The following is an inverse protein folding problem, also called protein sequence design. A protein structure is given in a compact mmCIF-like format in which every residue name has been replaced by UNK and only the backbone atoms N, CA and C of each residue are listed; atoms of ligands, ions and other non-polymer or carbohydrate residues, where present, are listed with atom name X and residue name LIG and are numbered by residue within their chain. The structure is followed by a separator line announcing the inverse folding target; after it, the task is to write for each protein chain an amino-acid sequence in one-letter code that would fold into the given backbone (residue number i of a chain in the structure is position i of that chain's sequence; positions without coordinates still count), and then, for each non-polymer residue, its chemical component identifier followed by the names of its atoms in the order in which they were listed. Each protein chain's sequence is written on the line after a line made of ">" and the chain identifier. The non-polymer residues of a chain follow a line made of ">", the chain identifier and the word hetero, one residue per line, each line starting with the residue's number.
data_IF_309632615817
#
_entry.id   IF_309632615817
#
_cell.length_a   1.000
_cell.length_b   1.000
_cell.length_c   1.000
_cell.angle_alpha   90.00
_cell.angle_beta   90.00
_cell.angle_gamma   90.00
#
_symmetry.space_group_name_H-M   'P 1'
#
loop_
_entity.id
_entity.type
_entity.pdbx_description
1 polymer ?
#
# COMPACT_ATOMS: atom_id res chain seq x y z
N UNK A 1 57.85 -3.23 31.19
CA UNK A 1 56.74 -4.03 31.56
C UNK A 1 55.46 -4.01 31.04
N UNK A 2 54.95 -4.45 29.86
CA UNK A 2 53.80 -4.21 29.19
C UNK A 2 53.03 -4.99 29.86
N UNK A 3 51.83 -3.55 30.13
CA UNK A 3 50.51 -4.66 30.90
C UNK A 3 49.60 -5.29 29.80
N UNK A 4 49.44 -6.15 29.64
CA UNK A 4 49.00 -7.22 28.92
C UNK A 4 46.89 -6.97 29.22
N UNK A 5 46.60 -6.66 27.97
CA UNK A 5 45.45 -6.10 28.01
C UNK A 5 44.59 -7.25 27.76
N UNK A 6 43.66 -7.49 28.50
CA UNK A 6 43.00 -8.85 28.26
C UNK A 6 41.40 -8.34 27.84
N UNK A 7 41.20 -8.70 26.70
CA UNK A 7 40.05 -8.16 26.14
C UNK A 7 38.67 -9.13 26.51
N UNK A 8 37.47 -8.77 26.65
CA UNK A 8 36.59 -9.36 27.20
C UNK A 8 36.13 -10.40 26.05
N UNK A 9 35.24 -11.44 26.64
CA UNK A 9 34.93 -12.74 25.61
C UNK A 9 33.47 -11.96 25.01
N UNK A 10 33.53 -12.26 23.85
CA UNK A 10 32.53 -11.61 22.84
C UNK A 10 31.29 -13.01 22.87
N UNK A 11 30.51 -12.73 23.05
CA UNK A 11 29.27 -13.64 23.33
C UNK A 11 28.02 -13.45 22.30
N UNK A 12 28.60 -13.51 21.46
CA UNK A 12 27.62 -13.06 19.90
C UNK A 12 26.98 -14.27 19.24
N UNK A 13 25.58 -14.48 18.97
CA UNK A 13 25.36 -15.43 18.12
C UNK A 13 25.94 -15.83 16.78
N UNK A 14 25.82 -17.27 16.47
CA UNK A 14 26.82 -17.71 15.10
C UNK A 14 25.65 -16.97 14.14
N UNK A 15 26.79 -16.76 13.37
CA UNK A 15 25.71 -16.33 12.22
C UNK A 15 25.03 -17.03 11.11
N UNK A 16 24.01 -17.25 10.80
CA UNK A 16 23.00 -17.66 10.40
C UNK A 16 22.98 -17.71 9.19
N UNK A 17 23.99 -16.69 8.33
CA UNK A 17 23.65 -16.57 7.02
C UNK A 17 24.74 -16.60 6.31
N UNK A 18 25.85 -17.34 6.66
CA UNK A 18 27.72 -17.70 6.32
C UNK A 18 27.65 -18.46 4.93
N UNK A 19 27.00 -19.37 5.28
CA UNK A 19 26.65 -20.08 3.93
C UNK A 19 26.06 -20.02 3.30
N UNK A 20 24.74 -19.65 2.81
CA UNK A 20 23.31 -18.95 2.77
C UNK A 20 23.75 -18.11 1.49
N UNK A 21 24.20 -16.77 1.84
CA UNK A 21 24.65 -15.75 0.88
C UNK A 21 25.57 -16.28 0.11
N UNK A 22 26.70 -17.00 0.04
CA UNK A 22 27.50 -17.55 -0.71
C UNK A 22 27.39 -18.69 -2.26
N UNK A 23 26.15 -19.23 -1.95
CA UNK A 23 25.47 -19.81 -2.87
C UNK A 23 24.49 -19.39 -3.84
N UNK A 24 24.28 -17.96 -3.87
CA UNK A 24 23.45 -17.43 -4.83
C UNK A 24 24.55 -16.99 -6.11
N UNK A 25 24.11 -17.70 -6.92
CA UNK A 25 24.15 -17.53 -8.55
C UNK A 25 23.51 -16.64 -9.26
N UNK A 26 23.74 -15.53 -9.36
CA UNK A 26 23.19 -14.56 -10.16
C UNK A 26 22.18 -14.70 -11.78
N UNK A 27 22.66 -16.44 -11.86
CA UNK A 27 22.18 -16.88 -13.35
C UNK A 27 21.07 -16.91 -13.74
N UNK A 28 20.37 -16.56 -12.85
CA UNK A 28 18.37 -17.04 -13.31
C UNK A 28 17.82 -15.57 -13.11
N UNK A 29 18.19 -14.51 -12.65
CA UNK A 29 17.39 -13.59 -12.03
C UNK A 29 17.07 -12.56 -13.47
N UNK A 30 17.84 -11.98 -14.52
CA UNK A 30 17.69 -11.43 -15.23
C UNK A 30 17.64 -12.23 -16.97
N UNK A 31 17.48 -13.42 -16.88
CA UNK A 31 17.42 -13.88 -18.58
C UNK A 31 15.93 -12.97 -19.14
N UNK A 32 16.90 -13.15 -20.66
CA UNK A 32 16.16 -11.75 -21.53
C UNK A 32 15.06 -12.19 -21.62
N UNK A 33 14.38 -13.17 -21.71
CA UNK A 33 12.74 -13.64 -21.44
C UNK A 33 11.93 -12.96 -20.56
N UNK A 34 12.39 -12.87 -19.39
CA UNK A 34 11.78 -12.38 -18.05
C UNK A 34 11.93 -10.69 -18.25
N UNK A 35 12.96 -9.99 -18.89
CA UNK A 35 13.29 -8.59 -19.10
C UNK A 35 12.19 -8.01 -20.32
N UNK A 36 12.14 -9.33 -21.25
CA UNK A 36 10.99 -9.05 -22.48
C UNK A 36 9.17 -9.02 -21.85
N UNK A 37 9.20 -9.94 -21.03
CA UNK A 37 8.12 -10.45 -20.17
C UNK A 37 7.35 -9.13 -19.04
N UNK A 38 8.84 -8.56 -18.79
CA UNK A 38 8.15 -7.52 -17.97
C UNK A 38 8.36 -6.19 -18.61
N UNK A 39 8.70 -6.12 -19.58
CA UNK A 39 8.28 -4.93 -20.98
C UNK A 39 7.00 -4.83 -21.10
N UNK A 40 6.83 -5.75 -21.65
CA UNK A 40 5.48 -5.90 -22.72
C UNK A 40 4.10 -6.32 -21.08
N UNK A 41 4.17 -7.03 -20.25
CA UNK A 41 3.59 -6.31 -18.92
C UNK A 41 3.52 -5.20 -18.43
N UNK A 42 4.63 -4.14 -18.54
CA UNK A 42 4.77 -2.84 -18.22
C UNK A 42 4.02 -1.78 -19.21
N UNK A 43 3.49 -2.25 -20.27
CA UNK A 43 2.92 -1.51 -21.39
C UNK A 43 1.52 -2.07 -20.81
N UNK A 44 1.00 -2.85 -21.18
CA UNK A 44 0.10 -3.70 -20.71
C UNK A 44 -0.86 -3.32 -19.63
N UNK A 45 -0.43 -2.99 -18.25
CA UNK A 45 -0.37 -2.28 -16.99
C UNK A 45 -0.66 -1.07 -17.77
N UNK A 46 0.50 -0.19 -18.21
CA UNK A 46 0.19 1.36 -18.49
C UNK A 46 -1.20 1.68 -19.13
N UNK A 47 -1.53 0.59 -20.44
CA UNK A 47 -2.60 1.09 -21.21
C UNK A 47 -4.16 0.93 -20.39
N UNK A 48 -3.96 -0.12 -19.29
CA UNK A 48 -4.82 -0.64 -18.42
C UNK A 48 -4.97 0.97 -17.57
N UNK A 49 -3.66 1.46 -16.99
CA UNK A 49 -4.10 2.44 -16.17
C UNK A 49 -4.38 3.84 -16.84
N UNK A 50 -4.18 4.12 -18.25
CA UNK A 50 -4.39 4.98 -18.61
C UNK A 50 -6.04 5.13 -18.65
N UNK A 51 -6.65 3.83 -19.01
CA UNK A 51 -7.92 3.09 -19.31
C UNK A 51 -8.98 3.93 -18.18
N UNK A 52 -8.34 3.71 -16.70
CA UNK A 52 -8.88 3.61 -16.14
C UNK A 52 -9.14 5.10 -15.54
N UNK A 53 -8.67 6.12 -16.37
CA UNK A 53 -8.75 7.61 -16.00
C UNK A 53 -10.00 8.00 -16.25
N UNK A 54 -11.60 7.13 -16.95
CA UNK A 54 -12.74 7.53 -17.27
C UNK A 54 -13.57 7.53 -16.12
N UNK A 55 -13.24 7.07 -14.73
CA UNK A 55 -14.23 6.85 -13.79
C UNK A 55 -12.75 7.17 -12.49
N UNK A 56 -13.04 8.16 -11.80
CA UNK A 56 -12.35 8.38 -11.28
C UNK A 56 -11.64 7.93 -9.63
N UNK A 57 -12.96 7.08 -9.50
CA UNK A 57 -12.80 5.78 -8.45
C UNK A 57 -12.20 5.28 -8.56
N UNK A 58 -12.47 4.27 -10.04
CA UNK A 58 -10.97 3.10 -10.69
C UNK A 58 -9.91 3.66 -10.54
N UNK A 59 -9.81 5.16 -10.77
CA UNK A 59 -8.59 5.27 -11.29
C UNK A 59 -7.83 5.62 -9.73
N UNK A 60 -7.98 5.89 -9.02
CA UNK A 60 -7.47 6.09 -7.81
C UNK A 60 -7.24 4.78 -7.31
N UNK A 61 -8.55 3.83 -7.03
CA UNK A 61 -7.96 2.30 -7.01
C UNK A 61 -6.72 1.80 -7.61
N UNK A 62 -6.77 2.01 -8.78
CA UNK A 62 -5.48 1.32 -9.60
C UNK A 62 -4.22 1.90 -9.36
N UNK A 63 -4.19 3.41 -8.78
CA UNK A 63 -2.92 4.23 -8.24
C UNK A 63 -2.57 3.39 -7.02
N UNK A 64 -4.26 3.06 -5.99
CA UNK A 64 -3.09 2.56 -4.66
C UNK A 64 -2.47 1.30 -4.85
N UNK A 65 -3.36 0.34 -5.88
CA UNK A 65 -2.88 -0.69 -5.93
C UNK A 65 -1.70 -1.34 -6.96
N UNK A 66 -0.91 -0.15 -7.52
CA UNK A 66 0.42 0.22 -8.16
C UNK A 66 1.30 0.56 -7.08
N UNK A 67 0.72 1.18 -6.26
CA UNK A 67 2.08 1.86 -5.24
C UNK A 67 1.82 0.83 -3.80
N UNK A 68 0.93 -0.14 -3.36
CA UNK A 68 1.05 -0.85 -2.58
C UNK A 68 1.73 -2.48 -3.48
N UNK A 69 1.72 -2.86 -4.38
CA UNK A 69 2.75 -3.63 -5.38
C UNK A 69 3.77 -3.07 -5.44
N UNK A 70 4.42 -2.31 -5.11
CA UNK A 70 5.53 -1.51 -5.42
C UNK A 70 6.08 -1.14 -6.62
N UNK A 71 5.14 -1.21 -7.43
CA UNK A 71 5.58 -0.80 -9.14
C UNK A 71 4.94 0.81 -9.41
N UNK A 72 4.70 1.23 -8.67
CA UNK A 72 4.54 2.53 -8.94
C UNK A 72 5.17 3.61 -9.50
N UNK A 73 6.39 3.49 -8.84
CA UNK A 73 7.76 4.12 -9.25
C UNK A 73 7.75 4.11 -11.33
N UNK A 74 7.38 2.75 -11.94
CA UNK A 74 7.30 2.92 -13.40
C UNK A 74 6.61 4.03 -14.08
N UNK A 75 5.30 4.62 -13.26
CA UNK A 75 4.52 5.27 -13.81
C UNK A 75 4.41 6.88 -12.69
N UNK A 76 5.57 7.18 -12.03
CA UNK A 76 5.15 8.63 -11.75
C UNK A 76 4.46 9.97 -11.97
N UNK A 77 5.61 9.81 -13.13
CA UNK A 77 5.09 10.89 -14.13
C UNK A 77 3.08 11.11 -14.33
N UNK A 78 2.69 9.70 -15.20
CA UNK A 78 1.85 9.61 -15.16
C UNK A 78 0.73 9.40 -14.41
N UNK A 79 1.02 8.76 -12.77
CA UNK A 79 0.24 9.10 -11.51
C UNK A 79 -0.08 10.98 -10.70
N UNK A 80 1.11 11.69 -11.06
CA UNK A 80 1.42 12.66 -10.62
C UNK A 80 0.50 13.59 -11.61
N UNK A 81 0.45 13.28 -13.00
CA UNK A 81 -0.68 14.09 -13.91
C UNK A 81 -2.05 13.86 -14.26
N UNK A 82 -2.06 12.58 -13.67
CA UNK A 82 -3.83 12.18 -13.18
C UNK A 82 -4.35 12.56 -12.04
N UNK A 83 -3.81 12.56 -11.11
CA UNK A 83 -3.51 13.07 -9.86
C UNK A 83 -4.28 14.55 -9.86
N UNK A 84 -3.03 15.32 -10.49
CA UNK A 84 -3.33 16.87 -10.51
C UNK A 84 -4.35 17.61 -11.38
N UNK A 85 -4.74 16.70 -12.25
CA UNK A 85 -6.39 16.56 -13.09
C UNK A 85 -7.71 16.32 -12.72
N UNK A 86 -7.56 15.42 -11.91
CA UNK A 86 -8.45 14.76 -11.09
C UNK A 86 -9.13 16.17 -9.82
N UNK A 87 -8.28 16.60 -9.39
CA UNK A 87 -8.28 17.73 -8.69
C UNK A 87 -8.49 19.27 -8.97
N UNK A 88 -8.31 19.52 -9.94
CA UNK A 88 -9.31 20.02 -11.06
C UNK A 88 -10.43 20.40 -11.40
N UNK A 89 -11.06 19.38 -11.22
CA UNK A 89 -12.40 18.69 -11.32
C UNK A 89 -13.42 19.12 -10.34
N UNK A 90 -14.27 19.71 -10.51
CA UNK A 90 -15.36 20.13 -9.59
C UNK A 90 -16.29 18.87 -9.27
N UNK A 91 -16.15 17.97 -10.70
CA UNK A 91 -17.06 16.59 -10.55
C UNK A 91 -16.55 15.65 -9.98
N UNK A 92 -15.37 15.77 -9.63
CA UNK A 92 -14.39 14.78 -8.49
C UNK A 92 -14.45 15.08 -7.65
N UNK A 93 -14.91 16.05 -6.69
CA UNK A 93 -15.30 16.20 -5.93
C UNK A 93 -16.83 16.20 -5.23
N UNK A 94 -17.52 16.34 -6.13
CA UNK A 94 -19.00 15.87 -5.72
C UNK A 94 -19.27 14.25 -6.30
N UNK A 95 -18.30 13.78 -7.11
CA UNK A 95 -18.31 11.89 -7.07
C UNK A 95 -17.68 11.52 -6.07
N UNK A 96 -17.05 12.35 -5.52
CA UNK A 96 -15.99 11.21 -4.26
C UNK A 96 -17.00 11.77 -2.91
N UNK A 97 -17.94 12.31 -3.19
CA UNK A 97 -18.94 13.50 -1.91
C UNK A 97 -20.26 12.20 -1.93
N UNK A 98 -20.74 11.74 -3.23
CA UNK A 98 -21.81 11.07 -3.49
C UNK A 98 -21.74 9.52 -3.43
N UNK A 99 -20.53 8.98 -3.81
CA UNK A 99 -20.65 7.67 -4.32
C UNK A 99 -19.69 6.72 -3.61
N UNK A 100 -19.43 7.34 -2.56
CA UNK A 100 -18.46 5.75 -1.57
C UNK A 100 -17.37 5.18 -1.98
N UNK A 101 -16.35 6.36 -2.24
CA UNK A 101 -15.01 5.68 -2.54
C UNK A 101 -14.77 4.70 -1.72
N UNK A 102 -13.94 3.77 -1.98
CA UNK A 102 -13.08 3.13 -1.30
C UNK A 102 -11.81 4.01 -0.23
N UNK A 103 -12.12 4.19 0.51
CA UNK A 103 -11.11 5.08 1.46
C UNK A 103 -10.19 5.11 1.71
N UNK A 104 -9.00 4.46 0.93
CA UNK A 104 -7.58 4.39 0.82
C UNK A 104 -7.42 5.02 -0.35
N UNK A 105 -8.58 5.71 -0.93
CA UNK A 105 -8.41 6.73 -1.99
C UNK A 105 -8.47 7.57 -1.66
N UNK A 106 -9.03 8.06 -0.64
CA UNK A 106 -9.20 9.32 0.72
C UNK A 106 -8.19 9.72 1.37
N UNK A 107 -7.72 8.95 1.55
CA UNK A 107 -6.04 8.61 2.51
C UNK A 107 -4.88 9.12 1.06
N UNK A 108 -4.91 8.25 0.13
CA UNK A 108 -4.00 9.15 -0.99
C UNK A 108 -4.30 10.38 -1.39
N UNK A 109 -5.35 10.78 -1.33
CA UNK A 109 -5.66 12.02 -1.65
C UNK A 109 -5.38 13.04 -0.37
N UNK A 110 -5.73 12.47 0.68
CA UNK A 110 -5.07 13.39 2.46
C UNK A 110 -3.36 13.14 2.07
N UNK A 111 -3.24 12.42 1.55
CA UNK A 111 -1.69 12.41 1.62
C UNK A 111 -0.83 13.15 0.75
N UNK A 112 -1.58 13.37 -0.82
CA UNK A 112 -0.91 14.50 -2.08
C UNK A 112 -1.62 15.85 -1.71
N UNK A 113 -2.42 16.25 -1.35
CA UNK A 113 -2.99 17.06 -0.85
C UNK A 113 -3.31 17.49 -0.30
N UNK A 114 -3.02 17.32 1.37
CA UNK A 114 -3.42 17.49 2.68
C UNK A 114 -4.77 18.57 3.19
N UNK A 115 -5.54 18.32 2.23
CA UNK A 115 -6.85 19.21 2.28
C UNK A 115 -8.55 17.87 3.02
N UNK A 116 -8.30 16.98 2.87
CA UNK A 116 -8.80 15.79 2.54
C UNK A 116 -10.25 15.66 4.16
N UNK A 117 -9.74 15.77 5.70
CA UNK A 117 -10.22 15.84 6.11
C UNK A 117 -12.01 15.65 6.21
N UNK A 118 -12.49 17.33 5.56
CA UNK A 118 -14.20 17.61 5.56
C UNK A 118 -14.38 16.06 4.79
N UNK A 119 -14.08 15.29 4.11
CA UNK A 119 -14.17 14.47 3.12
C UNK A 119 -14.91 13.10 3.93
N UNK A 120 -14.33 12.38 5.19
CA UNK A 120 -14.64 11.84 6.31
C UNK A 120 -16.11 12.17 6.88
N UNK A 121 -15.93 13.42 7.19
CA UNK A 121 -17.27 13.47 8.01
C UNK A 121 -18.58 13.69 7.12
N UNK A 122 -19.60 13.59 7.65
CA UNK A 122 -20.95 13.90 7.50
C UNK A 122 -21.27 15.17 7.90
N UNK A 123 -22.48 15.51 7.83
CA UNK A 123 -22.85 17.42 7.51
C UNK A 123 -23.14 17.66 9.10
N UNK A 124 -23.06 16.67 9.97
CA UNK A 124 -23.10 16.70 11.52
C UNK A 124 -21.51 16.70 12.18
N UNK A 125 -20.51 16.40 11.50
CA UNK A 125 -19.12 16.47 12.01
C UNK A 125 -18.92 15.20 12.32
N UNK A 126 -19.95 13.89 12.16
CA UNK A 126 -18.97 12.51 12.45
C UNK A 126 -19.35 11.70 11.18
N UNK A 127 -18.07 10.76 11.38
CA UNK A 127 -17.78 9.54 10.42
C UNK A 127 -18.83 8.92 10.04
N UNK A 128 -19.22 9.28 8.85
CA UNK A 128 -20.08 8.48 7.67
C UNK A 128 -20.25 7.41 8.15
N UNK A 129 -21.74 6.90 8.41
CA UNK A 129 -21.98 5.34 8.95
C UNK A 129 -21.72 4.31 7.71
N UNK A 130 -21.52 5.21 6.33
CA UNK A 130 -21.02 3.85 5.43
C UNK A 130 -19.53 3.54 5.62
N UNK A 131 -18.61 4.32 5.98
CA UNK A 131 -17.19 4.22 6.08
C UNK A 131 -16.67 3.11 7.22
N UNK A 132 -17.75 2.61 8.33
CA UNK A 132 -18.15 1.43 9.32
C UNK A 132 -18.52 0.15 8.51
N UNK A 133 -18.77 0.18 7.44
CA UNK A 133 -20.31 -0.63 7.06
C UNK A 133 -19.30 -2.56 7.05
N UNK A 134 -18.38 -2.23 6.26
CA UNK A 134 -17.12 -3.26 6.13
C UNK A 134 -15.53 -3.37 6.28
N UNK A 135 -15.38 -3.99 6.49
CA UNK A 135 -13.86 -4.21 7.13
C UNK A 135 -12.36 -3.34 6.13
N UNK A 136 -13.10 -3.26 5.11
CA UNK A 136 -12.10 -2.56 3.73
C UNK A 136 -12.26 -1.20 4.15
N UNK A 137 -13.50 -0.78 4.52
CA UNK A 137 -13.41 0.74 4.55
C UNK A 137 -13.09 0.74 5.93
N UNK A 138 -13.46 0.09 6.71
CA UNK A 138 -12.44 0.07 8.46
C UNK A 138 -11.05 0.34 7.94
N UNK A 139 -10.43 -0.88 7.39
CA UNK A 139 -9.41 -0.68 7.63
C UNK A 139 -8.50 0.32 6.45
N UNK A 140 -8.99 0.85 5.63
CA UNK A 140 -8.97 1.99 4.77
C UNK A 140 -9.04 3.42 5.59
N UNK A 141 -9.89 3.53 6.22
CA UNK A 141 -9.70 4.54 7.65
C UNK A 141 -8.65 4.80 8.68
N UNK A 142 -8.37 3.42 9.10
CA UNK A 142 -7.15 3.21 9.97
C UNK A 142 -5.95 3.41 9.53
N UNK A 143 -5.67 2.80 7.82
CA UNK A 143 -4.29 3.30 7.28
C UNK A 143 -4.01 4.85 6.84
N UNK A 144 -5.31 5.44 6.85
CA UNK A 144 -5.31 6.72 6.49
C UNK A 144 -4.78 7.96 7.54
N UNK A 145 -5.71 7.60 8.64
CA UNK A 145 -5.35 7.96 10.05
C UNK A 145 -4.20 7.88 10.82
N UNK A 146 -3.55 7.12 10.48
CA UNK A 146 -2.08 6.74 10.72
C UNK A 146 -1.06 8.15 9.92
N UNK A 147 -1.57 8.82 9.09
CA UNK A 147 -1.06 10.18 8.35
C UNK A 147 -0.93 11.03 9.16
N UNK A 148 -1.95 11.02 10.63
CA UNK A 148 -2.08 12.24 11.26
C UNK A 148 -1.00 13.13 11.63
N UNK A 149 -1.30 14.56 11.76
CA UNK A 149 -0.06 15.38 12.40
C UNK A 149 -1.07 15.87 13.49
N UNK A 150 0.57 16.13 14.99
CA UNK A 150 -0.37 16.62 16.22
C UNK A 150 -1.40 17.65 15.82
N UNK A 151 -2.54 18.02 16.68
CA UNK A 151 -3.70 18.96 16.35
C UNK A 151 -4.81 18.72 15.06
N UNK A 152 -4.46 17.56 14.48
CA UNK A 152 -5.86 16.80 13.82
C UNK A 152 -6.31 15.95 14.30
N UNK A 153 -7.94 16.82 15.41
CA UNK A 153 -8.73 15.81 16.46
C UNK A 153 -9.58 15.26 15.68
N UNK A 154 -9.91 15.48 14.40
CA UNK A 154 -10.66 14.39 13.58
C UNK A 154 -9.73 13.13 13.40
N UNK A 155 -8.56 13.08 12.44
CA UNK A 155 -7.79 11.71 12.62
C UNK A 155 -7.58 11.14 13.33
N UNK A 156 -6.89 11.89 14.85
CA UNK A 156 -7.33 11.19 16.21
C UNK A 156 -8.28 10.23 16.68
N UNK A 157 -9.40 11.06 15.98
CA UNK A 157 -10.82 10.20 16.21
C UNK A 157 -11.00 9.08 15.11
N UNK A 158 -10.69 9.07 14.00
CA UNK A 158 -10.61 8.46 13.01
C UNK A 158 -9.67 6.77 13.47
N UNK A 159 -8.43 7.45 13.74
CA UNK A 159 -7.55 6.39 14.75
C UNK A 159 -8.29 5.64 15.64
N UNK A 160 -8.81 6.23 16.97
CA UNK A 160 -9.56 5.35 17.88
C UNK A 160 -10.76 4.75 17.16
N UNK A 161 -11.46 5.17 16.46
CA UNK A 161 -12.91 4.82 15.67
C UNK A 161 -12.24 3.44 14.98
N UNK A 162 -11.45 2.99 14.09
CA UNK A 162 -10.87 2.17 13.44
C UNK A 162 -10.23 1.21 13.56
N UNK A 163 -8.95 1.56 14.94
CA UNK A 163 -8.58 0.57 15.78
C UNK A 163 -9.51 -0.34 17.05
N UNK A 164 -10.97 0.73 17.23
CA UNK A 164 -11.60 -0.11 18.58
C UNK A 164 -12.40 -1.94 17.34
N UNK A 165 -12.76 -0.92 16.31
CA UNK A 165 -13.64 -1.64 15.61
C UNK A 165 -13.16 -2.67 14.55
N UNK A 166 -11.94 -2.98 14.00
CA UNK A 166 -11.06 -3.52 13.43
C UNK A 166 -10.84 -5.11 13.84
N UNK A 167 -10.46 -5.06 14.79
CA UNK A 167 -10.19 -6.73 15.31
C UNK A 167 -11.42 -7.42 15.37
N UNK A 168 -12.92 -6.77 15.84
CA UNK A 168 -13.92 -7.25 15.86
C UNK A 168 -14.52 -7.78 14.21
N UNK A 169 -14.59 -6.96 13.25
CA UNK A 169 -15.07 -6.64 11.68
C UNK A 169 -13.52 -7.70 10.87
N UNK A 170 -12.86 -7.79 11.56
CA UNK A 170 -11.70 -8.80 11.01
C UNK A 170 -11.82 -10.06 11.04
N UNK A 171 -12.75 -10.61 12.59
CA UNK A 171 -12.78 -12.02 12.81
C UNK A 171 -14.24 -12.29 12.36
N UNK A 172 -14.77 -11.80 11.11
CA UNK A 172 -15.76 -11.93 10.62
C UNK A 172 -15.55 -11.81 9.06
N UNK A 173 -14.48 -11.40 8.40
CA UNK A 173 -13.92 -11.57 7.08
C UNK A 173 -13.08 -12.18 6.63
N UNK A 174 -12.79 -12.59 5.38
CA UNK A 174 -12.05 -13.44 5.05
C UNK A 174 -10.76 -13.83 5.11
N UNK A 175 -10.35 -15.10 4.97
CA UNK A 175 -8.58 -15.33 5.99
C UNK A 175 -8.37 -13.81 5.44
N UNK A 176 -7.79 -14.45 4.32
CA UNK A 176 -6.79 -13.20 3.62
C UNK A 176 -6.97 -11.33 4.39
N UNK A 177 -8.23 -10.97 4.28
CA UNK A 177 -8.66 -9.85 4.92
C UNK A 177 -7.83 -10.18 6.25
N UNK A 178 -8.07 -10.87 6.92
CA UNK A 178 -8.44 -10.94 8.33
C UNK A 178 -6.66 -10.92 8.54
N UNK A 179 -5.78 -11.34 8.07
CA UNK A 179 -4.22 -11.28 7.78
C UNK A 179 -3.90 -9.90 7.67
N UNK A 180 -4.29 -9.31 6.68
CA UNK A 180 -4.26 -7.68 6.22
C UNK A 180 -4.22 -7.20 7.19
N UNK A 181 -5.31 -6.95 8.13
CA UNK A 181 -5.90 -6.14 9.02
C UNK A 181 -4.93 -6.26 10.27
N UNK A 182 -4.42 -7.49 10.64
CA UNK A 182 -3.65 -7.92 11.60
C UNK A 182 -2.64 -7.51 11.25
N UNK A 183 -1.80 -7.41 10.25
CA UNK A 183 -0.43 -7.02 9.86
C UNK A 183 -0.48 -5.50 9.68
N UNK A 184 -1.59 -4.33 9.45
CA UNK A 184 -1.95 -3.11 9.76
C UNK A 184 -2.05 -2.51 10.96
N UNK A 185 -2.54 -3.14 12.00
CA UNK A 185 -2.55 -3.82 13.33
C UNK A 185 -1.27 -3.71 13.81
N UNK A 186 0.07 -4.35 13.29
CA UNK A 186 1.41 -4.24 14.09
C UNK A 186 2.22 -3.49 13.96
N UNK A 187 1.79 -3.49 12.32
CA UNK A 187 2.79 -2.06 11.38
C UNK A 187 2.07 -1.51 10.08
N UNK A 188 1.94 -0.41 10.28
CA UNK A 188 0.73 0.16 9.55
C UNK A 188 1.94 0.63 7.81
N UNK A 189 1.01 0.04 6.93
CA UNK A 189 1.97 0.21 5.83
C UNK A 189 3.14 1.39 5.50
N UNK A 190 2.73 2.66 5.74
CA UNK A 190 3.46 3.72 5.31
C UNK A 190 4.75 4.15 6.58
N UNK A 191 4.56 2.91 7.69
CA UNK A 191 5.93 2.97 8.78
C UNK A 191 6.32 1.77 8.69
N UNK A 192 6.01 0.80 7.65
CA UNK A 192 6.69 -0.26 7.41
C UNK A 192 7.67 -0.25 6.48
N UNK A 193 8.53 -1.13 6.98
CA UNK A 193 9.39 -1.03 5.65
C UNK A 193 8.87 -1.56 4.19
N UNK A 194 8.71 -0.81 2.92
CA UNK A 194 8.05 -0.79 1.82
C UNK A 194 8.22 -2.31 1.33
N UNK A 195 9.15 -2.88 1.11
CA UNK A 195 9.52 -4.22 0.71
C UNK A 195 8.83 -5.17 1.62
N UNK A 196 8.77 -5.21 2.61
CA UNK A 196 8.14 -6.40 3.36
C UNK A 196 6.75 -6.21 2.99
N UNK A 197 6.02 -5.08 3.03
CA UNK A 197 4.61 -4.67 2.68
C UNK A 197 4.36 -4.85 1.76
N UNK A 198 5.28 -4.50 0.63
CA UNK A 198 4.73 -4.84 -0.90
C UNK A 198 4.54 -6.59 -1.14
N UNK A 199 6.13 -7.40 -0.50
CA UNK A 199 5.61 -9.08 -0.54
C UNK A 199 4.15 -9.32 0.12
N UNK A 200 3.67 -8.69 1.44
CA UNK A 200 2.75 -8.77 2.21
C UNK A 200 1.34 -8.57 1.27
N UNK A 201 1.96 -7.46 0.60
CA UNK A 201 0.40 -6.88 -0.16
C UNK A 201 0.66 -8.13 -1.39
N UNK A 202 1.17 -8.26 -2.12
CA UNK A 202 1.33 -9.04 -3.31
C UNK A 202 0.61 -10.68 -2.73
N UNK A 203 1.16 -10.77 -1.70
CA UNK A 203 0.22 -12.32 -1.15
C UNK A 203 -1.42 -11.85 -0.99
N UNK A 204 -1.73 -10.69 -0.26
CA UNK A 204 -2.95 -10.50 -0.23
C UNK A 204 -3.66 -10.54 -1.65
N UNK A 205 -2.74 -9.68 -2.60
CA UNK A 205 -3.34 -9.24 -3.73
C UNK A 205 -4.18 -10.17 -4.77
N UNK A 206 -2.91 -11.14 -4.56
CA UNK A 206 -3.74 -12.69 -5.29
C UNK A 206 -4.33 -13.29 -4.46
N UNK A 207 -5.11 -13.17 -3.23
CA UNK A 207 -6.33 -13.80 -2.68
C UNK A 207 -7.31 -13.28 -2.80
N UNK A 208 -7.26 -11.75 -3.61
CA UNK A 208 -8.51 -10.96 -4.00
C UNK A 208 -9.26 -11.40 -5.05
N UNK A 209 -10.73 -11.32 -4.89
CA UNK A 209 -11.67 -11.98 -6.27
C UNK A 209 -11.34 -10.72 -7.29
N UNK A 210 -11.21 -9.65 -7.47
CA UNK A 210 -10.92 -8.67 -8.41
C UNK A 210 -9.48 -8.69 -8.50
N UNK A 211 -9.00 -9.89 -8.07
CA UNK A 211 -7.05 -9.20 -8.55
C UNK A 211 -7.11 -9.20 -10.45
N UNK A 212 -6.31 -8.34 -10.69
CA UNK A 212 -5.48 -8.09 -12.27
C UNK A 212 -4.69 -9.32 -12.20
N UNK A 213 -4.99 -10.00 -13.15
CA UNK A 213 -4.00 -11.06 -13.27
C UNK A 213 -3.14 -10.56 -14.04
N UNK A 214 -2.56 -9.72 -14.99
CA UNK A 214 -1.59 -9.22 -15.42
C UNK A 214 -0.57 -8.32 -14.94
N UNK A 215 -1.49 -7.63 -14.02
CA UNK A 215 -0.81 -6.37 -12.85
C UNK A 215 -0.03 -7.35 -11.67
N UNK A 216 -0.93 -8.33 -11.45
CA UNK A 216 0.08 -9.43 -10.50
C UNK A 216 1.13 -10.21 -11.08
N UNK A 217 1.37 -10.24 -12.11
CA UNK A 217 2.44 -11.24 -12.84
C UNK A 217 3.58 -10.00 -13.31
N UNK A 218 2.84 -8.50 -13.36
CA UNK A 218 4.09 -7.63 -12.98
C UNK A 218 4.64 -7.43 -12.25
N UNK A 219 3.76 -7.47 -11.38
CA UNK A 219 4.45 -6.90 -9.46
C UNK A 219 5.27 -8.09 -9.60
N UNK A 220 5.19 -9.83 -9.18
CA UNK A 220 5.67 -10.39 -8.99
C UNK A 220 7.16 -10.19 -9.40
N UNK A 221 7.13 -10.62 -11.24
CA UNK A 221 8.18 -10.42 -11.65
C UNK A 221 9.26 -8.90 -11.18
N UNK A 222 8.49 -7.83 -11.55
CA UNK A 222 9.21 -6.79 -11.31
C UNK A 222 10.20 -7.06 -9.55
N UNK A 223 9.00 -7.43 -8.54
CA UNK A 223 9.64 -7.80 -7.29
C UNK A 223 10.91 -8.22 -7.63
N UNK A 224 10.68 -9.52 -8.11
CA UNK A 224 11.82 -10.70 -8.15
C UNK A 224 13.17 -9.83 -8.64
N UNK A 225 12.90 -9.22 -10.10
CA UNK A 225 14.34 -8.50 -10.51
C UNK A 225 14.83 -7.19 -10.47
N UNK A 226 14.07 -6.59 -9.41
CA UNK A 226 14.20 -5.44 -8.89
C UNK A 226 14.32 -5.72 -7.11
N UNK A 227 15.54 -5.74 -6.22
CA UNK A 227 15.46 -6.13 -4.77
C UNK A 227 15.16 -4.68 -4.04
N UNK A 228 15.09 -3.95 -4.66
CA UNK A 228 14.61 -2.95 -3.89
C UNK A 228 14.05 -1.00 -4.63
N UNK A 229 13.03 -1.02 -4.89
CA UNK A 229 12.71 0.19 -5.17
C UNK A 229 13.19 1.68 -5.04
N UNK A 230 13.71 2.22 -5.64
CA UNK A 230 14.63 3.54 -5.07
C UNK A 230 14.17 4.03 -3.78
#
# INVERSE_FOLDING_TARGET
>A
MESEVQRPLADFPVNIWEDILTWFSNSDLASDTLKEKHSILKETVKESFMASRANPIENVKFIDTLCRLGVSYHFEKDITHQLEKSFDSLDFNQKIRQDGCNFYTVGIVFQVFNSGSNFLLDEDGKFKAHLVADARGTLSLYEAAQWSTPGEDTLDEALAFSNAHLEEISSRSSPHLAIRVKNALKHPFHKGISRIETRQFISYYEAEEKCDSTLLEFAKIDFVANGVPP
#
